data_IF_069377569534
#
_entry.id   IF_069377569534
#
_cell.length_a   1.000
_cell.length_b   1.000
_cell.length_c   1.000
_cell.angle_alpha   90.00
_cell.angle_beta   90.00
_cell.angle_gamma   90.00
#
_symmetry.space_group_name_H-M   'P 1'
#
loop_
_entity.id
_entity.type
_entity.pdbx_description
1 polymer ?
#
# COMPACT_ATOMS: atom_id res chain seq x y z
N UNK A 1 26.01 31.54 -7.11
CA UNK A 1 24.32 30.60 -7.24
C UNK A 1 23.70 31.49 -7.55
N UNK A 2 23.24 30.48 -9.20
CA UNK A 2 22.32 31.12 -10.04
C UNK A 2 20.80 30.75 -9.72
N UNK A 3 20.27 32.24 -10.26
CA UNK A 3 18.96 32.38 -10.18
C UNK A 3 18.01 30.74 -9.50
N UNK A 4 18.50 30.30 -10.87
CA UNK A 4 17.63 28.85 -11.48
C UNK A 4 18.21 27.71 -9.95
N UNK A 5 19.12 27.97 -9.52
CA UNK A 5 19.71 26.97 -8.47
C UNK A 5 18.59 27.73 -6.70
N UNK A 6 18.74 28.35 -6.87
CA UNK A 6 17.99 29.53 -5.57
C UNK A 6 16.39 29.11 -5.67
N UNK A 7 16.05 28.74 -6.94
CA UNK A 7 14.78 28.53 -7.16
C UNK A 7 14.21 27.08 -6.64
N UNK A 8 15.54 26.20 -7.49
CA UNK A 8 15.15 24.61 -7.16
C UNK A 8 15.32 24.16 -5.47
N UNK A 9 16.79 24.96 -4.88
CA UNK A 9 16.15 24.77 -3.45
C UNK A 9 14.85 25.34 -2.67
N UNK A 10 14.56 26.81 -3.25
CA UNK A 10 13.61 27.09 -2.57
C UNK A 10 12.13 26.44 -3.07
N UNK A 11 12.15 25.66 -3.87
CA UNK A 11 11.18 24.55 -4.17
C UNK A 11 11.40 23.26 -3.45
N UNK A 12 12.66 22.76 -3.68
CA UNK A 12 12.50 21.42 -2.51
C UNK A 12 12.44 21.94 -1.07
N UNK A 13 12.93 22.81 -0.36
CA UNK A 13 12.20 23.31 1.06
C UNK A 13 11.17 23.52 0.98
N UNK A 14 10.10 23.97 0.06
CA UNK A 14 8.77 23.74 0.13
C UNK A 14 8.02 22.32 -0.14
N UNK A 15 8.46 21.34 -0.81
CA UNK A 15 7.95 20.21 -0.45
C UNK A 15 7.92 19.73 1.20
N UNK A 16 9.07 20.12 1.46
CA UNK A 16 9.01 19.32 2.95
C UNK A 16 7.79 20.30 3.68
N UNK A 17 7.94 21.62 3.83
CA UNK A 17 6.89 22.21 4.72
C UNK A 17 5.41 21.98 4.37
N UNK A 18 5.48 21.67 3.03
CA UNK A 18 3.92 20.73 2.42
C UNK A 18 3.56 19.83 3.14
N UNK A 19 4.50 19.24 3.25
CA UNK A 19 4.41 17.29 3.85
C UNK A 19 3.60 17.78 5.68
N UNK A 20 4.68 18.53 6.27
CA UNK A 20 4.35 18.99 7.61
C UNK A 20 3.06 20.06 7.65
N UNK A 21 2.94 20.71 6.82
CA UNK A 21 1.48 21.23 6.35
C UNK A 21 -0.05 20.62 6.06
N UNK A 22 0.72 19.37 5.34
CA UNK A 22 -0.37 18.06 5.01
C UNK A 22 -0.67 17.48 6.67
N UNK A 23 0.25 16.90 6.99
CA UNK A 23 0.73 15.95 8.09
C UNK A 23 -0.86 16.88 9.04
N UNK A 24 -0.59 17.58 9.68
CA UNK A 24 -1.30 18.23 10.63
C UNK A 24 -2.43 18.94 10.12
N UNK A 25 -2.47 19.48 9.04
CA UNK A 25 -3.93 19.54 8.35
C UNK A 25 -4.51 18.34 8.35
N UNK A 26 -4.57 17.26 8.20
CA UNK A 26 -5.30 15.98 8.05
C UNK A 26 -5.27 14.95 8.53
N UNK A 27 -4.21 14.73 9.33
CA UNK A 27 -3.18 14.00 10.49
C UNK A 27 -3.10 14.94 11.76
N UNK A 28 -3.46 15.46 12.34
CA UNK A 28 -3.25 15.90 13.67
C UNK A 28 -2.57 14.56 14.90
N UNK A 29 -3.23 13.48 14.73
CA UNK A 29 -3.20 12.59 15.82
C UNK A 29 -1.70 11.70 15.16
N UNK A 30 -1.08 12.01 13.95
CA UNK A 30 -0.61 11.03 13.53
C UNK A 30 0.42 10.41 14.44
N UNK A 31 1.18 11.50 14.82
CA UNK A 31 2.57 11.04 15.71
C UNK A 31 1.73 9.82 17.22
N UNK A 32 0.74 10.48 17.80
CA UNK A 32 0.08 9.73 18.70
C UNK A 32 -0.48 8.13 18.07
N UNK A 33 -0.68 8.40 16.99
CA UNK A 33 -1.17 7.01 16.47
C UNK A 33 0.21 5.74 16.32
N UNK A 34 1.21 6.53 15.72
CA UNK A 34 2.53 6.12 16.04
C UNK A 34 3.17 5.38 16.83
N UNK A 35 2.73 6.49 18.07
CA UNK A 35 3.28 6.07 19.33
C UNK A 35 2.62 5.11 20.17
N UNK A 36 1.42 4.80 20.09
CA UNK A 36 0.08 3.71 20.01
C UNK A 36 0.35 2.41 19.33
N UNK A 37 1.68 2.80 18.32
CA UNK A 37 1.68 1.42 17.81
C UNK A 37 2.49 0.52 18.90
N UNK A 38 2.59 -0.79 18.89
CA UNK A 38 3.44 -2.10 19.52
C UNK A 38 5.01 -1.85 18.88
N UNK A 39 5.81 -1.53 19.84
CA UNK A 39 6.91 -1.50 19.78
C UNK A 39 7.34 -2.51 19.80
N UNK A 40 8.49 -3.38 18.77
CA UNK A 40 8.94 -4.39 19.22
C UNK A 40 10.05 -4.38 19.45
N UNK A 41 11.02 -3.30 19.99
CA UNK A 41 12.34 -3.05 20.24
C UNK A 41 12.34 -3.51 22.11
N UNK A 42 13.44 -4.00 22.75
CA UNK A 42 13.13 -4.01 24.16
C UNK A 42 13.87 -2.35 24.35
N UNK A 43 12.81 -1.85 25.53
CA UNK A 43 12.65 -0.33 26.13
C UNK A 43 14.24 -0.08 26.15
N UNK A 44 14.90 -0.94 26.93
CA UNK A 44 16.47 -0.48 27.38
C UNK A 44 17.51 -0.13 26.38
N UNK A 45 16.82 -0.62 25.31
CA UNK A 45 17.94 -0.34 24.05
C UNK A 45 17.62 0.46 22.88
N UNK A 46 16.33 1.51 23.16
CA UNK A 46 15.69 2.27 22.08
C UNK A 46 16.87 3.54 22.43
N UNK A 47 17.26 3.90 21.05
CA UNK A 47 18.44 5.35 21.03
C UNK A 47 17.26 6.03 19.94
N UNK A 48 16.49 5.20 19.11
CA UNK A 48 15.62 6.16 18.17
C UNK A 48 13.96 5.95 18.63
N UNK A 49 13.58 7.22 18.46
CA UNK A 49 11.48 6.90 18.70
C UNK A 49 10.89 6.29 17.61
N UNK A 50 9.87 5.54 17.82
CA UNK A 50 9.51 4.77 16.82
C UNK A 50 8.90 5.54 15.82
N UNK A 51 8.48 6.88 15.94
CA UNK A 51 8.06 7.75 15.28
C UNK A 51 9.52 8.21 14.31
N UNK A 52 10.38 8.60 14.45
CA UNK A 52 11.78 8.74 13.22
C UNK A 52 11.29 7.35 12.17
N UNK A 53 11.46 6.16 12.65
CA UNK A 53 11.72 5.08 11.28
C UNK A 53 10.76 5.16 11.02
N UNK A 54 9.47 5.60 11.26
CA UNK A 54 8.37 5.40 10.44
C UNK A 54 8.24 6.59 9.43
N UNK A 55 7.88 7.81 10.35
CA UNK A 55 8.57 9.17 9.44
C UNK A 55 9.37 9.08 8.36
N UNK A 56 10.49 8.54 8.35
CA UNK A 56 11.54 8.06 7.71
C UNK A 56 11.37 7.49 7.04
N UNK A 57 10.54 6.58 6.80
CA UNK A 57 9.97 5.58 5.98
C UNK A 57 8.88 6.13 4.76
N UNK A 58 7.93 6.99 5.45
CA UNK A 58 7.16 8.00 4.85
C UNK A 58 7.58 8.97 3.81
N UNK A 59 8.94 9.06 4.14
CA UNK A 59 9.86 10.76 3.57
C UNK A 59 10.58 10.00 2.46
N UNK A 60 11.36 8.89 2.89
CA UNK A 60 11.46 8.03 1.43
C UNK A 60 11.04 7.94 0.49
N UNK A 61 9.56 7.24 0.67
CA UNK A 61 8.55 6.63 -0.64
C UNK A 61 8.23 8.22 -0.82
N UNK A 62 7.85 9.32 -0.25
CA UNK A 62 7.41 10.53 -0.90
C UNK A 62 8.69 11.38 -1.83
N UNK A 63 9.96 11.15 -0.85
CA UNK A 63 10.99 11.81 -1.99
C UNK A 63 12.11 10.65 -3.20
N UNK A 64 11.19 9.88 -3.29
CA UNK A 64 11.44 8.55 -4.17
C UNK A 64 13.01 7.94 -4.08
N UNK A 65 12.94 7.95 -3.04
CA UNK A 65 14.29 7.28 -2.61
C UNK A 65 14.07 5.79 -2.74
N UNK A 66 15.14 5.19 -3.63
CA UNK A 66 14.67 3.73 -4.05
C UNK A 66 15.01 3.01 -2.67
N UNK A 67 16.06 2.99 -2.45
CA UNK A 67 17.08 1.85 -1.29
C UNK A 67 17.15 2.41 -0.19
N UNK A 68 16.93 1.77 1.05
CA UNK A 68 17.21 2.11 2.59
C UNK A 68 19.13 2.83 2.61
N UNK A 69 19.54 1.75 1.72
CA UNK A 69 21.13 2.93 2.11
C UNK A 69 21.18 3.78 1.30
N UNK A 70 20.68 4.12 -0.24
CA UNK A 70 20.81 5.82 -0.22
C UNK A 70 19.73 6.52 0.09
N UNK A 71 18.83 5.76 1.24
CA UNK A 71 17.93 7.12 1.95
C UNK A 71 19.31 7.32 3.03
N UNK A 72 20.39 6.73 3.62
CA UNK A 72 21.47 7.02 4.84
C UNK A 72 22.22 7.86 4.38
N UNK A 73 22.76 8.10 2.65
CA UNK A 73 23.17 8.57 1.81
C UNK A 73 22.91 10.05 1.35
N UNK A 74 21.38 9.75 1.31
CA UNK A 74 20.72 11.22 1.30
C UNK A 74 20.48 11.99 2.31
N UNK A 75 19.87 11.14 3.02
CA UNK A 75 18.82 12.15 4.58
C UNK A 75 20.26 12.20 5.43
N UNK A 76 21.09 11.88 5.71
CA UNK A 76 22.45 12.04 6.83
C UNK A 76 22.67 13.36 6.86
N UNK A 77 21.99 14.83 6.29
CA UNK A 77 22.28 16.09 6.53
C UNK A 77 21.69 16.63 7.46
N UNK A 78 22.22 17.42 7.72
CA UNK A 78 21.98 18.29 8.97
C UNK A 78 19.87 18.80 8.86
N UNK A 79 20.26 19.64 7.58
CA UNK A 79 18.82 20.11 6.97
C UNK A 79 17.37 18.84 7.31
N UNK A 80 17.96 17.52 6.54
CA UNK A 80 16.85 16.51 6.85
C UNK A 80 16.93 15.80 8.40
N UNK A 81 18.00 16.06 8.91
CA UNK A 81 17.53 15.64 10.89
C UNK A 81 17.08 16.57 11.31
N UNK A 82 16.76 18.33 11.27
CA UNK A 82 16.30 18.96 11.81
C UNK A 82 14.85 19.10 11.19
N UNK A 83 14.55 18.98 10.04
CA UNK A 83 13.49 18.38 9.14
C UNK A 83 12.27 16.67 9.73
N UNK A 84 13.00 15.64 10.11
CA UNK A 84 13.13 14.57 10.85
C UNK A 84 12.38 15.48 12.19
N UNK A 85 12.98 15.57 12.57
CA UNK A 85 13.04 16.38 14.40
C UNK A 85 12.00 17.02 14.65
N UNK A 86 11.35 17.70 13.51
CA UNK A 86 10.48 18.59 13.75
C UNK A 86 8.92 17.73 13.06
N UNK A 87 9.10 16.72 12.72
CA UNK A 87 7.38 16.23 12.00
C UNK A 87 7.54 14.68 13.03
N UNK A 88 8.74 14.26 13.42
CA UNK A 88 8.75 12.96 14.40
C UNK A 88 8.41 13.91 15.74
N UNK A 89 8.70 14.80 16.17
CA UNK A 89 8.30 15.33 17.53
C UNK A 89 10.22 14.62 18.66
N UNK A 90 10.77 13.87 18.22
CA UNK A 90 11.74 13.80 18.94
C UNK A 90 12.85 15.07 18.87
N UNK A 91 12.82 15.71 19.82
CA UNK A 91 13.83 16.81 19.99
C UNK A 91 15.48 16.35 20.55
N UNK A 92 15.60 14.82 20.71
CA UNK A 92 17.25 14.50 21.24
C UNK A 92 17.54 13.80 20.00
N UNK A 93 17.09 13.60 19.09
CA UNK A 93 17.49 13.47 17.59
C UNK A 93 18.59 14.37 16.92
N UNK A 94 20.03 13.58 17.03
CA UNK A 94 21.15 13.66 16.75
C UNK A 94 21.58 13.91 15.27
N UNK A 95 21.18 11.93 15.00
CA UNK A 95 21.78 11.91 13.31
C UNK A 95 20.71 10.86 12.54
N UNK A 96 20.58 10.97 11.76
CA UNK A 96 19.93 9.58 11.15
C UNK A 96 20.12 8.51 11.46
N UNK A 97 19.37 7.31 11.79
CA UNK A 97 19.04 6.06 12.23
C UNK A 97 19.95 5.37 10.96
N UNK A 98 21.00 4.69 11.19
CA UNK A 98 21.11 3.70 10.19
C UNK A 98 20.48 2.79 9.34
N UNK A 99 20.24 2.60 7.84
CA UNK A 99 19.59 1.75 7.35
C UNK A 99 19.52 0.01 8.00
N UNK A 100 20.34 -0.38 8.84
CA UNK A 100 20.43 -1.72 9.21
C UNK A 100 19.63 -1.64 10.77
N UNK A 101 19.77 -1.01 11.31
CA UNK A 101 18.84 -0.32 12.79
C UNK A 101 17.51 -0.51 12.02
N UNK A 102 16.76 0.42 10.93
CA UNK A 102 15.88 0.41 10.49
C UNK A 102 15.04 -0.93 9.86
N UNK A 103 15.87 -1.46 9.05
CA UNK A 103 15.50 -3.05 8.82
C UNK A 103 15.63 -3.82 9.54
N UNK A 104 15.86 -3.68 10.56
CA UNK A 104 15.64 -4.50 11.65
C UNK A 104 14.65 -4.26 12.79
N UNK A 105 14.48 -3.06 13.10
CA UNK A 105 12.67 -2.76 13.33
C UNK A 105 11.68 -2.80 12.50
N UNK A 106 11.94 -2.82 10.83
CA UNK A 106 10.88 -2.76 9.98
C UNK A 106 10.49 -4.63 9.91
N UNK A 107 11.58 -5.74 10.08
CA UNK A 107 11.65 -6.92 10.26
C UNK A 107 10.61 -7.63 11.48
N UNK A 108 11.14 -6.50 12.32
CA UNK A 108 10.05 -7.15 13.49
C UNK A 108 8.38 -6.66 13.84
N UNK A 109 8.26 -5.50 13.43
CA UNK A 109 7.10 -4.61 13.67
C UNK A 109 6.00 -5.34 12.44
N UNK A 110 5.17 -5.78 13.41
CA UNK A 110 3.74 -6.61 12.49
C UNK A 110 3.40 -5.60 11.74
N UNK A 111 2.88 -5.87 10.26
CA UNK A 111 2.30 -5.35 9.44
C UNK A 111 0.83 -5.13 9.68
N UNK A 112 0.04 -5.51 10.83
CA UNK A 112 -1.22 -5.10 11.06
C UNK A 112 -1.05 -3.34 11.73
N UNK A 113 0.54 -3.36 12.67
CA UNK A 113 0.09 -1.53 13.03
C UNK A 113 0.58 -0.79 11.61
N UNK A 114 0.89 -1.01 10.56
CA UNK A 114 0.57 -0.25 9.80
C UNK A 114 -0.55 -0.50 8.85
N UNK A 115 -1.36 -1.18 9.10
CA UNK A 115 -2.77 -0.81 8.71
C UNK A 115 -3.19 -0.61 9.32
N UNK A 116 -3.26 -0.91 10.99
CA UNK A 116 -3.67 0.28 12.27
C UNK A 116 -3.65 1.73 11.49
N UNK A 117 -2.76 1.75 11.81
CA UNK A 117 -2.16 3.53 11.26
C UNK A 117 -2.58 3.76 9.89
N UNK A 118 -2.62 2.99 8.34
CA UNK A 118 -3.34 3.97 7.44
C UNK A 118 -4.72 3.82 7.60
N UNK A 119 -5.63 2.70 8.20
CA UNK A 119 -6.98 3.12 8.64
C UNK A 119 -7.74 4.08 9.29
N UNK A 120 -6.24 4.56 10.21
CA UNK A 120 -6.41 5.43 11.31
C UNK A 120 -6.75 7.19 10.10
N UNK A 121 -5.73 6.91 9.34
CA UNK A 121 -5.14 8.17 8.36
C UNK A 121 -6.88 8.32 7.17
N UNK A 122 -7.22 7.01 7.03
CA UNK A 122 -8.56 7.10 5.79
C UNK A 122 -9.46 7.39 6.87
N UNK A 123 -9.54 6.74 7.45
CA UNK A 123 -10.50 7.81 8.39
C UNK A 123 -10.68 9.01 8.69
N UNK A 124 -9.13 9.51 8.82
CA UNK A 124 -9.70 11.02 8.83
C UNK A 124 -10.16 12.02 7.47
N UNK A 125 -9.78 11.13 7.00
CA UNK A 125 -9.94 12.28 5.61
C UNK A 125 -11.33 11.67 4.81
N UNK A 126 -12.19 10.83 5.62
CA UNK A 126 -13.49 10.47 5.33
C UNK A 126 -14.47 11.21 6.09
N UNK A 127 -13.88 11.27 7.41
CA UNK A 127 -15.02 11.84 8.40
C UNK A 127 -14.53 13.43 8.18
N UNK A 128 -13.42 13.74 7.65
CA UNK A 128 -13.39 15.40 7.14
C UNK A 128 -14.30 15.77 5.95
N UNK A 129 -14.54 14.84 5.18
CA UNK A 129 -15.30 14.61 3.75
C UNK A 129 -14.36 15.64 2.22
N UNK A 130 -12.95 15.33 2.99
CA UNK A 130 -11.93 15.73 1.73
C UNK A 130 -12.26 15.56 0.58
N UNK A 131 -13.12 14.10 0.33
CA UNK A 131 -13.20 13.62 -1.02
C UNK A 131 -14.53 13.57 -1.45
N UNK A 132 -15.56 13.83 -0.88
CA UNK A 132 -16.79 13.48 -0.90
C UNK A 132 -17.37 13.85 -1.95
N UNK A 133 -17.11 15.32 -2.89
CA UNK A 133 -17.31 15.73 -4.55
C UNK A 133 -16.24 15.01 -5.47
N UNK A 134 -15.52 14.17 -4.90
CA UNK A 134 -15.11 13.04 -6.44
C UNK A 134 -15.12 11.86 -6.36
N UNK A 135 -16.22 11.16 -5.20
CA UNK A 135 -16.91 9.40 -5.67
C UNK A 135 -17.65 9.60 -6.82
N UNK A 136 -17.99 8.56 -7.27
CA UNK A 136 -18.38 7.89 -8.11
C UNK A 136 -19.46 8.45 -8.51
N UNK A 137 -20.21 9.07 -9.08
CA UNK A 137 -21.67 8.98 -9.40
C UNK A 137 -22.29 10.08 -7.93
N UNK A 138 -21.28 10.66 -7.55
CA UNK A 138 -21.18 11.68 -6.07
C UNK A 138 -21.48 10.67 -4.80
N UNK A 139 -21.70 9.41 -4.69
CA UNK A 139 -22.33 8.69 -3.93
C UNK A 139 -21.09 7.58 -3.41
N UNK A 140 -20.51 6.38 -4.66
CA UNK A 140 -19.83 5.81 -4.25
C UNK A 140 -18.56 6.23 -4.20
N UNK A 141 -17.81 5.11 -3.08
CA UNK A 141 -16.58 5.19 -3.32
C UNK A 141 -15.60 3.79 -4.32
N UNK A 142 -15.19 3.97 -4.91
CA UNK A 142 -15.00 3.61 -5.71
C UNK A 142 -13.38 3.19 -5.49
N UNK A 143 -13.59 1.35 -5.35
CA UNK A 143 -11.80 0.29 -4.98
C UNK A 143 -11.86 -0.17 -6.12
N UNK A 144 -10.59 -0.25 -6.45
CA UNK A 144 -10.08 -1.04 -7.61
C UNK A 144 -8.98 -1.70 -6.92
N UNK A 145 -9.46 -3.33 -7.24
CA UNK A 145 -8.70 -4.28 -6.84
C UNK A 145 -7.59 -4.72 -8.01
N UNK A 146 -6.01 -5.07 -7.67
CA UNK A 146 -5.42 -4.82 -8.97
C UNK A 146 -4.11 -5.85 -7.94
N UNK A 147 -3.44 -6.99 -8.26
CA UNK A 147 -2.24 -7.50 -8.27
C UNK A 147 -1.41 -7.03 -8.80
N UNK A 148 -0.74 -7.03 -7.62
CA UNK A 148 1.04 -6.41 -8.19
C UNK A 148 2.29 -7.24 -7.57
N UNK A 149 2.98 -7.86 -8.52
CA UNK A 149 4.37 -8.58 -8.07
C UNK A 149 5.36 -7.34 -7.64
N UNK A 150 5.90 -7.71 -6.55
CA UNK A 150 6.94 -7.08 -5.96
C UNK A 150 8.34 -7.39 -6.28
N UNK A 151 8.55 -8.94 -6.20
CA UNK A 151 10.22 -8.83 -6.28
C UNK A 151 9.94 -10.40 -7.20
N UNK A 152 11.13 -10.45 -7.74
CA UNK A 152 11.35 -11.54 -8.56
C UNK A 152 12.69 -12.01 -8.06
N UNK A 153 12.94 -14.02 -7.90
CA UNK A 153 13.93 -14.19 -7.59
C UNK A 153 14.13 -15.09 -8.22
N UNK A 154 15.89 -15.58 -8.87
CA UNK A 154 16.09 -17.07 -8.77
C UNK A 154 16.04 -18.38 -7.71
N UNK A 155 15.99 -17.85 -6.76
CA UNK A 155 16.28 -18.79 -5.00
C UNK A 155 14.80 -18.39 -4.89
N UNK A 156 14.75 -19.19 -3.47
CA UNK A 156 13.60 -19.28 -2.70
C UNK A 156 14.36 -17.92 -1.82
N UNK A 157 13.40 -16.97 -1.43
CA UNK A 157 14.22 -16.02 -0.92
C UNK A 157 13.26 -15.80 0.20
N UNK A 158 12.02 -16.77 1.16
CA UNK A 158 11.58 -16.60 2.19
C UNK A 158 10.75 -17.44 2.20
N UNK A 159 10.32 -18.18 3.12
CA UNK A 159 8.78 -19.43 3.17
C UNK A 159 7.20 -19.17 2.76
N UNK A 160 7.20 -17.95 2.44
CA UNK A 160 5.76 -17.60 1.73
C UNK A 160 5.89 -17.12 0.05
N UNK A 161 7.44 -17.48 -0.36
CA UNK A 161 7.41 -16.96 -2.05
C UNK A 161 6.48 -17.94 -2.41
N UNK A 162 6.20 -17.75 -3.37
CA UNK A 162 4.88 -17.64 -4.68
C UNK A 162 6.26 -18.61 -5.76
N UNK A 163 5.77 -19.63 -6.33
CA UNK A 163 7.15 -20.43 -7.98
C UNK A 163 5.88 -20.47 -8.16
N UNK A 164 7.14 -20.25 -9.83
CA UNK A 164 6.53 -20.71 -11.12
C UNK A 164 7.41 -21.25 -12.33
N UNK A 165 7.11 -22.29 -12.70
CA UNK A 165 7.82 -23.26 -13.29
C UNK A 165 8.10 -22.37 -14.96
N UNK A 166 9.08 -21.88 -15.34
CA UNK A 166 9.10 -21.48 -16.59
C UNK A 166 10.24 -21.99 -17.82
N UNK A 167 9.51 -22.55 -18.85
CA UNK A 167 10.89 -23.08 -20.08
C UNK A 167 11.61 -21.38 -20.37
N UNK A 168 13.24 -21.37 -20.18
CA UNK A 168 14.21 -20.34 -20.50
C UNK A 168 14.50 -21.17 -21.82
N UNK A 169 15.15 -19.74 -22.53
CA UNK A 169 15.91 -19.47 -23.51
C UNK A 169 16.78 -20.91 -23.99
N UNK A 170 17.26 -21.55 -23.06
CA UNK A 170 18.01 -22.87 -22.92
C UNK A 170 17.39 -23.87 -23.41
N UNK A 171 15.94 -23.90 -23.28
CA UNK A 171 14.88 -25.31 -23.52
C UNK A 171 14.65 -25.43 -22.07
N UNK A 172 15.59 -25.53 -21.42
CA UNK A 172 15.22 -26.01 -19.66
C UNK A 172 13.99 -25.37 -19.45
N UNK A 173 13.65 -26.07 -18.08
CA UNK A 173 12.41 -25.79 -17.28
C UNK A 173 13.10 -25.42 -15.82
N UNK A 174 12.85 -24.33 -15.33
CA UNK A 174 13.28 -23.59 -14.02
C UNK A 174 12.15 -22.54 -13.42
N UNK A 175 12.42 -23.14 -11.87
CA UNK A 175 11.34 -22.62 -11.24
C UNK A 175 11.86 -21.23 -10.70
N UNK A 176 10.72 -20.00 -10.43
CA UNK A 176 11.24 -18.91 -10.35
C UNK A 176 10.66 -18.38 -8.87
N UNK A 177 10.95 -17.88 -8.27
CA UNK A 177 10.50 -17.53 -7.19
C UNK A 177 9.70 -15.99 -7.22
N UNK A 178 8.43 -15.47 -6.57
CA UNK A 178 8.30 -14.37 -6.49
C UNK A 178 7.05 -13.74 -5.23
N UNK A 179 7.24 -12.46 -5.33
CA UNK A 179 6.09 -11.96 -4.04
C UNK A 179 5.17 -11.27 -4.32
N UNK A 180 3.94 -11.35 -4.23
CA UNK A 180 2.49 -10.62 -4.95
C UNK A 180 1.90 -10.19 -3.98
N UNK A 181 1.43 -9.11 -4.10
CA UNK A 181 0.05 -8.64 -2.85
C UNK A 181 -0.92 -7.98 -4.16
N UNK A 182 -2.43 -8.13 -3.61
CA UNK A 182 -3.26 -7.61 -3.77
C UNK A 182 -3.54 -6.66 -2.94
N UNK A 183 -3.70 -5.73 -3.98
CA UNK A 183 -4.00 -3.73 -3.44
C UNK A 183 -5.36 -3.57 -3.54
N UNK A 184 -6.21 -2.91 -2.52
CA UNK A 184 -7.76 -2.52 -2.71
C UNK A 184 -6.84 -0.83 -2.59
N UNK A 185 -7.30 -0.21 -3.61
CA UNK A 185 -7.16 1.33 -3.57
C UNK A 185 -8.52 2.10 -4.00
N UNK A 186 -8.15 3.21 -3.30
CA UNK A 186 -9.55 4.22 -3.48
C UNK A 186 -8.97 5.13 -4.29
N UNK A 187 -10.05 4.83 -5.52
CA UNK A 187 -9.75 5.82 -6.62
C UNK A 187 -11.08 7.42 -7.43
N UNK A 188 -10.06 8.68 -7.03
CA UNK A 188 -10.94 9.44 -7.12
C UNK A 188 -11.23 10.53 -8.40
N UNK A 189 -12.25 11.00 -8.70
CA UNK A 189 -12.22 11.76 -9.73
C UNK A 189 -11.09 12.86 -10.13
N UNK A 190 -10.51 13.22 -9.11
CA UNK A 190 -9.33 14.66 -8.52
C UNK A 190 -8.06 13.95 -9.24
N UNK A 191 -7.83 12.25 -9.96
CA UNK A 191 -6.95 11.26 -9.61
C UNK A 191 -6.20 11.25 -8.10
N UNK A 192 -6.66 11.82 -7.37
CA UNK A 192 -5.82 11.00 -6.09
C UNK A 192 -6.40 10.01 -6.08
N UNK A 193 -5.22 8.68 -5.23
CA UNK A 193 -5.29 7.48 -5.29
C UNK A 193 -4.82 7.36 -4.19
N UNK A 194 -5.99 6.66 -3.05
CA UNK A 194 -5.36 6.11 -1.44
C UNK A 194 -5.28 4.57 -1.36
N UNK A 195 -4.46 4.20 -0.82
CA UNK A 195 -4.12 2.70 -0.68
C UNK A 195 -5.21 2.21 0.87
N UNK A 196 -6.22 1.74 0.28
CA UNK A 196 -7.23 1.60 1.64
C UNK A 196 -6.48 0.41 2.38
N UNK A 197 -6.42 -1.10 1.46
CA UNK A 197 -5.45 -2.14 1.95
C UNK A 197 -4.86 -2.89 1.28
N UNK A 198 -4.10 -3.88 1.92
CA UNK A 198 -3.20 -4.90 0.90
C UNK A 198 -3.58 -6.35 1.85
N UNK A 199 -3.15 -7.17 0.66
CA UNK A 199 -3.46 -8.08 1.23
C UNK A 199 -2.50 -9.13 0.25
N UNK A 200 -1.12 -10.15 1.55
CA UNK A 200 -0.44 -10.85 0.87
C UNK A 200 -0.63 -12.22 0.29
N UNK A 201 -0.14 -12.37 -0.82
CA UNK A 201 -0.67 -13.42 -1.89
C UNK A 201 0.34 -14.83 -1.15
N UNK A 202 0.65 -15.66 0.09
CA UNK A 202 1.17 -16.41 -0.07
C UNK A 202 1.42 -18.25 -0.45
N UNK A 203 2.75 -18.48 -0.92
CA UNK A 203 2.68 -19.51 -1.44
C UNK A 203 2.69 -20.38 0.24
N UNK A 204 2.29 -22.02 0.15
CA UNK A 204 2.27 -22.82 1.10
C UNK A 204 3.44 -23.64 0.81
N UNK A 205 4.18 -23.24 1.73
CA UNK A 205 5.18 -24.77 1.02
C UNK A 205 5.46 -24.79 0.11
N UNK A 206 6.63 -26.23 -0.27
CA UNK A 206 7.11 -26.49 -1.62
C UNK A 206 5.97 -27.03 -2.25
N UNK A 207 4.87 -26.92 -2.12
CA UNK A 207 3.74 -27.06 -3.23
C UNK A 207 3.23 -26.07 -4.55
N UNK A 208 3.58 -26.43 -5.46
CA UNK A 208 3.25 -25.73 -6.34
C UNK A 208 1.63 -25.64 -6.49
N UNK A 209 1.39 -26.92 -6.18
CA UNK A 209 -0.22 -26.53 -6.71
C UNK A 209 -1.08 -26.17 -5.95
N UNK A 210 -0.85 -25.85 -4.53
CA UNK A 210 -1.45 -25.38 -3.54
C UNK A 210 -1.09 -23.84 -3.37
N UNK A 211 -0.44 -23.30 -3.98
CA UNK A 211 -0.72 -21.68 -4.05
C UNK A 211 -1.74 -20.76 -3.89
N UNK A 212 -1.65 -19.73 -3.06
CA UNK A 212 -2.75 -18.92 -2.90
C UNK A 212 -2.85 -18.45 -4.34
N UNK A 213 -4.00 -17.22 -4.26
CA UNK A 213 -4.45 -16.85 -5.52
C UNK A 213 -5.04 -15.93 -5.44
N UNK A 214 -5.06 -14.89 -6.11
CA UNK A 214 -5.85 -13.19 -6.19
C UNK A 214 -7.09 -13.76 -5.56
N UNK A 215 -8.40 -14.64 -6.14
CA UNK A 215 -9.34 -14.56 -5.77
C UNK A 215 -9.82 -14.96 -4.66
N UNK A 216 -8.57 -15.49 -4.31
CA UNK A 216 -8.82 -15.98 -2.26
C UNK A 216 -8.20 -14.72 -1.51
N UNK A 217 -7.21 -13.93 -1.91
CA UNK A 217 -7.45 -12.62 -1.70
C UNK A 217 -8.02 -11.43 -1.69
N UNK A 218 -8.77 -12.04 -2.80
CA UNK A 218 -10.15 -11.12 -3.07
C UNK A 218 -11.10 -11.30 -2.02
N UNK A 219 -11.17 -12.52 -1.80
CA UNK A 219 -12.41 -13.08 -0.49
C UNK A 219 -11.97 -12.26 0.73
N UNK A 220 -10.73 -12.44 1.72
CA UNK A 220 -10.13 -11.91 2.51
C UNK A 220 -10.18 -10.52 2.67
N UNK A 221 -9.40 -9.60 1.71
CA UNK A 221 -9.46 -7.80 1.50
C UNK A 221 -10.94 -7.23 1.45
N UNK A 222 -12.35 -7.99 0.53
CA UNK A 222 -13.56 -7.44 0.71
C UNK A 222 -13.86 -7.90 2.17
N UNK A 223 -13.72 -8.72 2.64
CA UNK A 223 -14.22 -9.18 4.20
C UNK A 223 -14.16 -8.47 5.21
N UNK A 224 -12.44 -7.99 5.06
CA UNK A 224 -11.81 -7.21 6.18
C UNK A 224 -12.37 -5.42 5.87
N UNK A 225 -12.30 -5.17 4.56
CA UNK A 225 -13.16 -3.73 3.95
C UNK A 225 -14.47 -3.45 4.58
N UNK A 226 -15.26 -4.42 4.64
CA UNK A 226 -16.76 -4.99 5.18
C UNK A 226 -16.43 -4.48 6.62
N UNK A 227 -15.23 -5.31 7.16
CA UNK A 227 -15.40 -5.02 8.80
C UNK A 227 -15.18 -3.87 8.88
N UNK A 228 -13.72 -3.06 8.53
CA UNK A 228 -13.68 -2.10 8.56
C UNK A 228 -14.45 -0.91 8.22
N UNK A 229 -14.75 -0.68 7.16
CA UNK A 229 -16.08 0.26 6.49
C UNK A 229 -16.96 -0.11 6.20
N UNK A 230 -18.35 -0.59 7.68
CA UNK A 230 -19.09 -0.86 7.40
C UNK A 230 -20.40 0.01 6.39
N UNK A 231 -20.16 1.15 6.57
CA UNK A 231 -21.16 1.98 6.40
C UNK A 231 -20.79 2.93 5.12
N UNK A 232 -20.08 2.79 4.38
CA UNK A 232 -19.44 2.90 3.02
C UNK A 232 -20.39 2.74 2.27
N UNK A 233 -20.65 3.90 1.11
CA UNK A 233 -21.45 3.17 -0.34
C UNK A 233 -19.73 2.61 -1.02
N UNK A 234 -19.75 1.34 -1.95
CA UNK A 234 -18.90 1.26 -2.33
C UNK A 234 -18.95 0.32 -4.24
N UNK A 235 -17.94 0.95 -4.99
CA UNK A 235 -18.18 0.34 -5.99
C UNK A 235 -16.88 -0.58 -6.02
N UNK A 236 -16.76 -1.69 -6.27
CA UNK A 236 -15.60 -2.71 -6.50
C UNK A 236 -15.63 -2.93 -7.79
N UNK A 237 -14.52 -2.46 -8.01
CA UNK A 237 -13.92 -2.36 -9.53
C UNK A 237 -12.81 -3.26 -9.88
N UNK A 238 -12.71 -4.58 -10.88
CA UNK A 238 -11.50 -4.59 -10.91
C UNK A 238 -11.06 -5.64 -12.16
N UNK A 239 -10.36 -6.59 -12.81
CA UNK A 239 -10.04 -7.47 -14.08
C UNK A 239 -11.24 -8.36 -13.88
N UNK A 240 -10.84 -9.11 -15.31
CA UNK A 240 -11.62 -10.78 -15.28
C UNK A 240 -11.24 -11.34 -14.15
N UNK A 241 -9.89 -11.54 -13.39
CA UNK A 241 -9.88 -12.46 -12.81
C UNK A 241 -10.74 -12.09 -11.27
N UNK A 242 -11.41 -11.17 -11.49
CA UNK A 242 -12.61 -10.93 -9.83
C UNK A 242 -14.21 -10.95 -10.26
N UNK A 243 -13.78 -11.05 -11.44
CA UNK A 243 -15.38 -10.95 -12.64
C UNK A 243 -15.83 -12.89 -11.88
N UNK A 244 -15.83 -12.85 -11.03
CA UNK A 244 -16.62 -14.40 -10.57
C UNK A 244 -17.74 -14.64 -9.49
N UNK A 245 -18.46 -15.53 -9.91
CA UNK A 245 -19.43 -15.44 -8.60
C UNK A 245 -19.41 -15.14 -7.12
N UNK A 246 -18.08 -15.92 -7.22
CA UNK A 246 -17.70 -15.84 -5.25
C UNK A 246 -17.67 -14.19 -5.03
N UNK A 247 -17.06 -13.56 -5.35
CA UNK A 247 -16.58 -12.22 -5.52
C UNK A 247 -18.07 -11.43 -5.83
N UNK A 248 -18.78 -11.59 -6.48
CA UNK A 248 -19.78 -10.64 -7.05
C UNK A 248 -20.85 -10.90 -6.37
N UNK A 249 -21.19 -11.93 -5.32
CA UNK A 249 -21.80 -12.34 -4.14
C UNK A 249 -21.61 -11.87 -2.69
N UNK A 250 -20.49 -11.84 -2.44
CA UNK A 250 -19.54 -10.78 -1.12
C UNK A 250 -20.04 -9.52 -1.84
N UNK A 251 -20.26 -8.82 -3.05
CA UNK A 251 -20.63 -7.22 -3.61
C UNK A 251 -22.01 -7.27 -3.13
N UNK A 252 -22.69 -8.15 -3.87
CA UNK A 252 -24.94 -8.14 -3.54
C UNK A 252 -24.73 -8.11 -1.96
N UNK A 253 -24.14 -9.50 -1.41
CA UNK A 253 -24.27 -9.53 0.07
C UNK A 253 -24.29 -7.63 1.09
N UNK A 254 -23.30 -7.25 0.63
CA UNK A 254 -22.94 -6.30 1.02
C UNK A 254 -23.48 -4.48 0.78
N UNK A 255 -24.37 -4.94 -0.42
CA UNK A 255 -25.22 -3.99 -1.35
C UNK A 255 -24.22 -3.05 -1.82
N UNK A 256 -23.18 -3.67 -2.24
CA UNK A 256 -21.86 -2.82 -3.24
C UNK A 256 -22.20 -3.19 -4.52
N UNK A 257 -22.26 -2.15 -5.42
CA UNK A 257 -21.49 -2.11 -6.76
C UNK A 257 -20.55 -2.50 -7.40
N UNK A 258 -20.56 -2.80 -8.31
CA UNK A 258 -19.70 -3.79 -8.84
C UNK A 258 -19.44 -3.53 -10.64
N UNK A 259 -18.10 -3.07 -10.58
CA UNK A 259 -17.41 -3.21 -12.45
C UNK A 259 -16.56 -3.96 -12.64
N UNK A 260 -16.73 -4.51 -12.91
CA UNK A 260 -15.26 -5.75 -13.63
C UNK A 260 -15.19 -6.20 -15.48
N UNK A 261 -13.93 -6.24 -15.75
CA UNK A 261 -13.52 -5.85 -17.21
C UNK A 261 -14.18 -7.37 -17.19
N UNK A 262 -14.76 -7.55 -18.86
CA UNK A 262 -15.13 -8.64 -19.39
C UNK A 262 -14.15 -9.35 -20.25
N UNK A 263 -14.34 -10.81 -19.80
CA UNK A 263 -13.29 -11.74 -20.97
C UNK A 263 -13.88 -12.60 -21.76
N UNK A 264 -14.50 -12.76 -22.54
CA UNK A 264 -14.58 -13.62 -23.14
C UNK A 264 -14.37 -15.25 -23.11
N UNK A 265 -13.10 -15.47 -23.22
CA UNK A 265 -12.34 -16.73 -22.90
C UNK A 265 -12.71 -17.32 -21.33
N UNK A 266 -13.57 -16.31 -20.40
CA UNK A 266 -13.15 -16.69 -19.20
C UNK A 266 -14.76 -16.52 -18.70
N UNK A 267 -15.48 -15.63 -19.80
CA UNK A 267 -16.97 -15.60 -19.37
C UNK A 267 -17.74 -15.72 -20.17
N UNK A 268 -17.96 -17.45 -20.98
CA UNK A 268 -18.82 -17.74 -22.10
C UNK A 268 -20.19 -17.26 -22.47
N UNK A 269 -20.74 -17.49 -21.66
CA UNK A 269 -21.88 -18.03 -20.90
C UNK A 269 -22.67 -16.29 -21.07
N UNK A 270 -21.51 -15.60 -20.65
CA UNK A 270 -22.24 -13.90 -20.45
C UNK A 270 -21.96 -13.04 -21.86
N UNK A 271 -20.69 -14.29 -22.80
CA UNK A 271 -20.62 -13.42 -24.11
C UNK A 271 -21.72 -13.87 -24.91
N UNK A 272 -21.93 -14.94 -24.87
CA UNK A 272 -22.85 -15.74 -25.99
C UNK A 272 -23.93 -14.96 -25.55
N UNK A 273 -24.63 -14.67 -24.35
CA UNK A 273 -26.14 -14.09 -24.14
C UNK A 273 -26.00 -12.90 -24.68
N UNK A 274 -24.66 -12.10 -24.80
CA UNK A 274 -24.39 -10.61 -25.19
C UNK A 274 -24.68 -10.63 -26.64
N UNK A 275 -23.86 -11.58 -27.41
CA UNK A 275 -23.88 -11.53 -28.72
C UNK A 275 -25.65 -11.64 -29.21
N UNK A 276 -26.48 -12.76 -28.50
CA UNK A 276 -27.72 -12.97 -28.97
C UNK A 276 -29.04 -11.78 -28.92
N UNK A 277 -27.89 -10.81 -27.48
CA UNK A 277 -28.95 -9.13 -27.33
C UNK A 277 -28.73 -8.54 -28.72
N UNK A 278 -27.93 -8.47 -29.42
CA UNK A 278 -27.50 -7.71 -30.94
C UNK A 278 -28.23 -7.78 -31.87
N UNK A 279 -28.43 -9.04 -31.69
CA UNK A 279 -29.65 -9.62 -32.84
C UNK A 279 -30.74 -9.36 -32.73
#
# INVERSE_FOLDING_TARGET
MNKKEKRKIKEKDRGIVDIAVIANHFFKDLLKWINEMNDPRQRGYIKYEQSDFIILGILKNICGVETMRQMDEKFNKENCIKTLKMISGDKELSEMPHYDTINYYLEKLSPECLRGLRKKMIYSLIRRKSFYKHRLLDKYWRIILDGTGQFYFKERHCENCLCVKRKVSDGSTRIFYYQKVLEAKIVMSNKVVLSLDTEFIEGEQENISKQDCGQNAGKRILSRIKKEYPRLPICIQGDALYATEPIMKICRENKWVYIFTHKGTRQRLLQENYELLEE
#
